data_IF_716093886898
#
_entry.id   IF_716093886898
#
_cell.length_a   1.000
_cell.length_b   1.000
_cell.length_c   1.000
_cell.angle_alpha   90.00
_cell.angle_beta   90.00
_cell.angle_gamma   90.00
#
_symmetry.space_group_name_H-M   'P 1'
#
loop_
_entity.id
_entity.type
_entity.pdbx_description
1 polymer ?
#
# COMPACT_ATOMS: atom_id res chain seq x y z
N UNK A 1 -15.10 0.57 -2.16
CA UNK A 1 -14.70 -0.55 -1.91
C UNK A 1 -15.14 -1.67 -1.47
N UNK A 2 -14.40 -1.85 -0.22
CA UNK A 2 -15.21 -3.56 0.94
C UNK A 2 -16.33 -3.13 1.25
N UNK A 3 -16.46 -1.74 1.71
CA UNK A 3 -18.00 -1.57 2.36
C UNK A 3 -18.83 -1.40 1.64
N UNK A 4 -18.99 -1.06 0.26
CA UNK A 4 -19.89 -1.28 -0.80
C UNK A 4 -20.08 -2.35 -1.20
N UNK A 5 -19.08 -2.96 -1.33
CA UNK A 5 -19.85 -4.81 -1.41
C UNK A 5 -20.57 -5.29 -0.65
N UNK A 6 -20.00 -5.51 1.03
CA UNK A 6 -20.41 -5.75 2.11
C UNK A 6 -21.85 -5.04 2.75
N UNK A 7 -21.95 -4.06 1.83
CA UNK A 7 -23.50 -2.89 1.76
C UNK A 7 -23.58 -3.08 3.29
N UNK A 8 -22.46 -2.17 3.92
CA UNK A 8 -21.93 -1.88 5.95
C UNK A 8 -21.60 -0.52 5.11
N UNK A 9 -21.53 0.63 6.13
CA UNK A 9 -20.88 2.05 6.54
C UNK A 9 -19.58 1.63 6.49
N UNK A 10 -18.48 2.84 5.96
CA UNK A 10 -17.44 2.73 6.54
C UNK A 10 -16.95 2.21 7.56
N UNK A 11 -17.50 3.36 8.59
CA UNK A 11 -17.29 2.96 10.44
C UNK A 11 -18.01 2.05 10.84
N UNK A 12 -19.01 1.35 10.02
CA UNK A 12 -19.17 -0.13 10.77
C UNK A 12 -17.80 -1.17 10.33
N UNK A 13 -17.60 -1.25 8.95
CA UNK A 13 -16.37 -2.13 8.74
C UNK A 13 -15.24 -1.81 9.12
N UNK A 14 -15.15 -0.56 9.24
CA UNK A 14 -13.54 -0.62 10.21
C UNK A 14 -13.48 -1.11 11.80
N UNK A 15 -14.93 -0.59 12.20
CA UNK A 15 -14.83 -1.18 13.65
C UNK A 15 -15.04 -2.67 13.69
N UNK A 16 -15.66 -3.34 12.49
CA UNK A 16 -15.42 -5.29 12.15
C UNK A 16 -13.52 -5.24 12.11
N UNK A 17 -13.30 -4.75 11.46
CA UNK A 17 -11.72 -5.04 10.93
C UNK A 17 -11.02 -5.08 12.21
N UNK A 18 -10.95 -3.74 12.90
CA UNK A 18 -10.58 -3.83 14.42
C UNK A 18 -11.01 -4.69 15.38
N UNK A 19 -12.35 -5.37 15.44
CA UNK A 19 -12.61 -6.53 16.53
C UNK A 19 -11.94 -7.64 15.97
N UNK A 20 -11.88 -8.11 14.89
CA UNK A 20 -11.01 -8.76 14.03
C UNK A 20 -9.96 -9.22 13.90
N UNK A 21 -8.98 -8.20 14.37
CA UNK A 21 -7.61 -7.91 14.68
C UNK A 21 -7.12 -7.40 13.19
N UNK A 22 -7.66 -6.82 12.31
CA UNK A 22 -7.71 -7.15 10.92
C UNK A 22 -7.33 -5.35 10.65
N UNK A 23 -5.85 -4.75 11.06
CA UNK A 23 -5.19 -3.77 11.25
C UNK A 23 -4.39 -3.44 9.97
N UNK A 24 -4.82 -2.22 9.94
CA UNK A 24 -3.78 -1.53 8.60
C UNK A 24 -2.30 -1.37 9.09
N UNK A 25 -1.76 -2.09 8.56
CA UNK A 25 -0.32 -2.37 9.08
C UNK A 25 0.92 -2.00 7.66
N UNK A 26 1.95 -1.08 8.22
CA UNK A 26 3.01 -0.78 7.11
C UNK A 26 3.76 -1.62 6.89
N UNK A 27 3.93 -2.15 5.59
CA UNK A 27 5.04 -3.15 5.16
C UNK A 27 6.57 -3.21 6.12
N UNK A 28 6.78 -4.17 6.69
CA UNK A 28 8.27 -4.38 7.00
C UNK A 28 9.24 -4.31 6.51
N UNK A 29 9.33 -3.45 5.24
CA UNK A 29 10.06 -2.90 4.47
C UNK A 29 11.78 -2.19 4.95
N UNK A 30 12.97 -3.42 4.82
CA UNK A 30 14.51 -2.60 5.05
C UNK A 30 14.45 -1.40 4.15
N UNK A 31 15.30 -0.27 4.29
CA UNK A 31 15.88 0.51 3.15
C UNK A 31 16.79 0.13 2.39
N UNK A 32 17.09 -0.97 2.73
CA UNK A 32 17.88 -1.82 1.18
C UNK A 32 16.91 -2.71 0.75
N UNK A 33 15.81 -2.87 0.72
CA UNK A 33 15.04 -3.36 -0.25
C UNK A 33 14.15 -2.14 -0.67
N UNK A 34 13.72 -0.92 -0.13
CA UNK A 34 13.40 0.23 -0.70
C UNK A 34 13.83 0.64 -1.94
N UNK A 35 15.62 0.91 -1.29
CA UNK A 35 16.14 0.74 -2.48
C UNK A 35 16.64 0.03 -3.61
N UNK A 36 15.96 -1.13 -3.54
CA UNK A 36 15.91 -1.83 -4.70
C UNK A 36 14.80 -1.69 -5.80
N UNK A 37 13.43 -1.60 -5.03
CA UNK A 37 12.46 -1.50 -5.99
C UNK A 37 12.63 -0.24 -6.30
N UNK A 38 13.37 0.74 -5.65
CA UNK A 38 13.00 2.28 -6.47
C UNK A 38 14.16 2.59 -7.49
N UNK A 39 15.12 1.16 -7.49
CA UNK A 39 15.86 1.33 -8.71
C UNK A 39 15.55 0.43 -9.71
N UNK A 40 14.57 -0.36 -9.71
CA UNK A 40 13.85 -1.32 -10.46
C UNK A 40 12.87 -0.38 -11.11
N UNK A 41 12.23 0.43 -10.39
CA UNK A 41 11.23 1.35 -11.15
C UNK A 41 11.88 2.50 -12.14
N UNK A 42 13.19 3.13 -11.49
CA UNK A 42 13.66 3.87 -11.95
C UNK A 42 14.41 3.75 -13.29
N UNK A 43 14.79 1.90 -13.14
CA UNK A 43 15.16 1.47 -14.64
C UNK A 43 14.44 0.92 -15.42
N UNK A 44 13.04 0.99 -14.99
CA UNK A 44 11.89 0.83 -16.29
C UNK A 44 10.92 2.00 -16.34
N UNK A 45 11.31 2.89 -15.86
CA UNK A 45 10.51 4.30 -16.20
C UNK A 45 11.42 5.54 -15.22
N UNK A 46 12.09 5.87 -15.90
CA UNK A 46 13.14 6.93 -15.88
C UNK A 46 13.35 8.34 -15.60
N UNK A 47 12.07 9.01 -16.43
CA UNK A 47 11.70 10.15 -16.44
C UNK A 47 10.58 10.56 -15.65
N UNK A 48 9.97 9.53 -15.65
CA UNK A 48 8.49 8.93 -14.05
C UNK A 48 9.34 9.67 -12.29
N UNK A 49 8.18 11.04 -12.16
CA UNK A 49 9.06 11.61 -10.84
C UNK A 49 8.14 10.41 -9.62
N UNK A 50 8.75 11.09 -8.64
CA UNK A 50 8.78 10.24 -6.98
C UNK A 50 7.23 10.54 -6.83
N UNK A 51 6.44 10.91 -7.42
CA UNK A 51 4.34 10.53 -7.21
C UNK A 51 3.91 8.96 -7.93
N UNK A 52 5.04 8.53 -8.85
CA UNK A 52 4.50 7.36 -9.04
C UNK A 52 5.39 6.11 -8.44
N UNK A 53 6.10 6.37 -7.88
CA UNK A 53 7.13 5.27 -6.96
C UNK A 53 6.02 4.87 -5.97
N UNK A 54 4.94 5.93 -5.36
CA UNK A 54 4.14 5.42 -4.24
C UNK A 54 3.25 4.46 -5.08
N UNK A 55 2.52 4.72 -6.02
CA UNK A 55 1.95 4.20 -6.76
C UNK A 55 2.14 2.78 -6.94
N UNK A 56 3.64 2.59 -7.70
CA UNK A 56 4.25 1.41 -8.00
C UNK A 56 4.00 0.60 -6.80
N UNK A 57 4.46 1.46 -5.66
CA UNK A 57 5.01 0.44 -4.26
C UNK A 57 3.61 -0.41 -4.28
N UNK A 58 2.60 0.39 -3.86
CA UNK A 58 1.51 -0.12 -3.72
C UNK A 58 0.54 -0.92 -4.42
N UNK A 59 0.96 -0.83 -5.90
CA UNK A 59 0.47 -1.60 -6.35
C UNK A 59 0.92 -2.94 -6.64
N UNK A 60 2.51 -3.33 -5.91
CA UNK A 60 3.43 -4.65 -5.51
C UNK A 60 2.42 -4.66 -4.22
N UNK A 61 1.83 -4.07 -3.49
CA UNK A 61 1.43 -4.89 -2.31
C UNK A 61 1.92 -3.83 -1.07
N UNK A 62 2.61 -3.08 -1.34
CA UNK A 62 3.83 -2.75 -0.54
C UNK A 62 3.08 -1.13 -0.06
N UNK A 63 2.82 -1.22 1.40
CA UNK A 63 2.37 0.02 1.92
C UNK A 63 3.51 0.95 3.04
N UNK A 64 3.47 1.75 2.24
CA UNK A 64 4.94 2.56 3.07
C UNK A 64 4.51 4.55 3.79
N UNK A 65 5.11 4.46 4.77
CA UNK A 65 4.46 5.65 5.10
C UNK A 65 5.49 6.81 4.65
#
# INVERSE_FOLDING_TARGET
ELADIMKVHRNTLHLYMKRHGVLRQYSKLSNADLDKLVKTFKITRPESGMRYIIGFLCYHGYRIQ
#
